data_IF_928248569146
#
_entry.id   IF_928248569146
#
_cell.length_a   1.000
_cell.length_b   1.000
_cell.length_c   1.000
_cell.angle_alpha   90.00
_cell.angle_beta   90.00
_cell.angle_gamma   90.00
#
_symmetry.space_group_name_H-M   'P 1'
#
loop_
_entity.id
_entity.type
_entity.pdbx_description
1 polymer ?
#
# COMPACT_ATOMS: atom_id res chain seq x y z
N UNK A 1 14.02 -27.96 2.82
CA UNK A 1 14.81 -26.56 2.32
C UNK A 1 15.40 -26.92 1.06
N UNK A 2 14.91 -26.10 -0.03
CA UNK A 2 15.31 -26.22 -1.23
C UNK A 2 17.09 -25.97 -1.35
N UNK A 3 18.18 -26.45 -1.70
CA UNK A 3 19.05 -26.18 -2.05
C UNK A 3 19.16 -24.76 -2.54
N UNK A 4 18.73 -25.03 -4.10
CA UNK A 4 18.62 -23.74 -4.61
C UNK A 4 18.39 -22.35 -4.47
N UNK A 5 16.88 -23.02 -3.60
CA UNK A 5 16.86 -21.32 -2.90
C UNK A 5 17.84 -21.01 -2.07
N UNK A 6 18.03 -21.69 -1.61
CA UNK A 6 19.34 -20.84 -0.02
C UNK A 6 20.74 -20.42 -1.14
N UNK A 7 21.15 -21.26 -2.14
CA UNK A 7 21.81 -20.72 -3.39
C UNK A 7 21.42 -19.43 -3.72
N UNK A 8 20.66 -19.25 -4.27
CA UNK A 8 19.73 -17.75 -4.90
C UNK A 8 19.83 -16.85 -3.73
N UNK A 9 19.25 -16.75 -2.73
CA UNK A 9 19.38 -16.25 -1.44
C UNK A 9 20.72 -15.91 -0.64
N UNK A 10 21.75 -16.55 -0.62
CA UNK A 10 23.14 -16.12 -0.66
C UNK A 10 23.93 -15.16 -1.57
N UNK A 11 23.28 -15.48 -3.04
CA UNK A 11 23.73 -14.80 -3.77
C UNK A 11 23.43 -13.32 -4.23
N UNK A 12 21.92 -13.27 -3.85
CA UNK A 12 21.18 -12.20 -3.81
C UNK A 12 21.45 -11.23 -2.48
N UNK A 13 22.01 -12.03 -1.01
CA UNK A 13 22.77 -11.41 -0.05
C UNK A 13 24.25 -10.76 -0.25
N UNK A 14 24.59 -11.58 -1.49
CA UNK A 14 26.27 -10.90 -1.51
C UNK A 14 25.80 -9.48 -2.58
N UNK A 15 24.83 -9.52 -3.30
CA UNK A 15 24.42 -8.72 -4.16
C UNK A 15 23.59 -7.82 -3.78
N UNK A 16 23.49 -7.64 -2.56
CA UNK A 16 22.66 -6.15 -1.68
C UNK A 16 23.14 -4.84 -1.38
N UNK A 17 24.95 -5.18 -1.25
CA UNK A 17 25.88 -3.70 -1.27
C UNK A 17 25.99 -3.35 -2.54
N UNK A 18 25.24 -3.71 -4.07
CA UNK A 18 25.33 -3.13 -4.91
C UNK A 18 24.21 -2.96 -5.38
N UNK A 19 22.88 -2.87 -5.08
CA UNK A 19 21.67 -2.56 -5.15
C UNK A 19 21.88 -0.96 -5.05
N UNK A 20 20.57 -0.39 -5.94
CA UNK A 20 19.99 1.16 -5.28
C UNK A 20 19.69 0.95 -4.02
N UNK A 21 19.78 2.18 -3.57
CA UNK A 21 19.48 2.18 -1.82
C UNK A 21 18.19 1.88 -1.99
N UNK A 22 17.17 2.60 -2.52
CA UNK A 22 15.69 2.46 -2.57
C UNK A 22 15.35 1.15 -2.80
N UNK A 23 15.98 -0.10 -3.44
CA UNK A 23 15.72 -1.35 -3.64
C UNK A 23 16.34 -2.43 -2.10
N UNK A 24 17.74 -1.46 -1.81
CA UNK A 24 17.99 -1.80 -0.72
C UNK A 24 16.92 -1.79 0.79
N UNK A 25 16.68 -0.70 0.91
CA UNK A 25 15.33 0.00 1.80
C UNK A 25 14.27 -0.83 1.43
N UNK A 26 13.83 -1.56 0.59
CA UNK A 26 12.44 -2.43 0.29
C UNK A 26 13.20 -3.63 0.89
N UNK A 27 14.01 -4.34 0.25
CA UNK A 27 14.99 -5.58 0.36
C UNK A 27 14.44 -6.81 -0.39
N UNK A 28 15.13 -7.49 -0.85
CA UNK A 28 14.73 -8.36 -2.01
C UNK A 28 14.60 -9.86 -1.14
N UNK A 29 12.91 -10.73 -1.50
CA UNK A 29 13.07 -11.77 -1.32
C UNK A 29 12.90 -12.81 -2.12
N UNK A 30 13.53 -13.70 -1.90
CA UNK A 30 13.36 -15.28 -3.17
C UNK A 30 12.16 -16.12 -2.21
N UNK A 31 11.44 -16.48 -2.94
CA UNK A 31 10.75 -17.23 -3.12
C UNK A 31 10.51 -18.11 -4.26
N UNK A 32 10.34 -19.84 -3.62
CA UNK A 32 10.05 -20.85 -4.58
C UNK A 32 8.63 -20.54 -5.59
N UNK A 33 8.50 -20.33 -6.18
CA UNK A 33 7.25 -20.84 -6.99
C UNK A 33 7.05 -21.88 -8.63
N UNK A 34 5.89 -22.29 -8.68
CA UNK A 34 5.82 -22.86 -10.05
C UNK A 34 4.83 -21.52 -11.06
N UNK A 35 5.97 -21.38 -11.82
CA UNK A 35 5.37 -20.38 -12.78
C UNK A 35 3.97 -20.82 -13.19
N UNK A 36 3.37 -21.61 -13.72
CA UNK A 36 1.61 -21.82 -13.44
C UNK A 36 1.21 -21.30 -12.46
N UNK A 37 0.20 -21.03 -13.59
CA UNK A 37 -1.50 -20.42 -12.58
C UNK A 37 -2.03 -21.67 -11.87
N UNK A 38 -2.68 -21.76 -11.03
CA UNK A 38 -3.12 -23.35 -10.28
C UNK A 38 -4.56 -22.69 -10.40
N UNK A 39 -5.22 -21.49 -10.00
CA UNK A 39 -6.40 -21.51 -10.18
C UNK A 39 -5.91 -19.65 -10.19
N UNK A 40 -7.48 -19.39 -10.93
CA UNK A 40 -7.82 -17.90 -11.02
C UNK A 40 -9.17 -17.45 -10.69
N UNK A 41 -9.46 -16.67 -9.63
CA UNK A 41 -10.93 -16.36 -9.87
C UNK A 41 -10.83 -14.22 -10.03
N UNK A 42 -12.36 -14.22 -10.66
CA UNK A 42 -12.03 -12.98 -11.22
C UNK A 42 -13.41 -12.61 -9.89
N UNK A 43 -12.63 -11.02 -9.63
CA UNK A 43 -13.87 -10.32 -8.77
C UNK A 43 -14.07 -9.17 -8.84
N UNK A 44 -15.27 -8.86 -9.36
CA UNK A 44 -16.10 -7.60 -10.37
C UNK A 44 -17.48 -7.15 -9.31
N UNK A 45 -17.44 -5.99 -9.84
CA UNK A 45 -18.51 -5.02 -9.24
C UNK A 45 -19.96 -5.27 -10.10
N UNK A 46 -20.73 -5.94 -9.74
CA UNK A 46 -22.09 -5.58 -10.22
C UNK A 46 -22.89 -4.24 -10.41
N UNK A 47 -23.28 -3.56 -11.90
CA UNK A 47 -23.07 -2.52 -11.66
C UNK A 47 -22.52 -1.81 -11.38
N UNK A 48 -21.24 -1.60 -11.41
CA UNK A 48 -19.62 -0.55 -11.01
C UNK A 48 -20.40 -0.02 -9.69
N UNK A 49 -21.14 -0.55 -8.43
CA UNK A 49 -21.06 0.07 -7.49
C UNK A 49 -20.07 0.56 -6.41
N UNK A 50 -18.90 -0.81 -6.75
CA UNK A 50 -17.43 -0.58 -6.00
C UNK A 50 -16.42 -0.30 -7.00
N UNK A 51 -15.78 0.60 -7.04
CA UNK A 51 -14.13 0.98 -7.68
C UNK A 51 -13.36 -0.17 -7.50
N UNK A 52 -12.30 -0.33 -8.11
CA UNK A 52 -11.27 -1.06 -7.85
C UNK A 52 -10.17 -1.15 -7.01
N UNK A 53 -10.62 0.37 -6.33
CA UNK A 53 -9.55 0.44 -4.96
C UNK A 53 -10.42 -0.22 -4.02
N UNK A 54 -11.57 -0.10 -3.30
CA UNK A 54 -12.01 -0.89 -2.63
C UNK A 54 -12.44 -1.99 -2.92
N UNK A 55 -12.33 -2.95 -4.02
CA UNK A 55 -12.84 -4.17 -4.45
C UNK A 55 -10.92 -4.49 -3.90
N UNK A 56 -9.61 -3.91 -4.15
CA UNK A 56 -8.42 -4.18 -3.36
C UNK A 56 -8.38 -4.32 -2.49
N UNK A 57 -9.02 -3.19 -1.69
CA UNK A 57 -9.09 -2.82 -0.57
C UNK A 57 -9.40 -4.25 0.28
N UNK A 58 -10.88 -4.46 -0.50
CA UNK A 58 -11.36 -5.83 0.63
C UNK A 58 -11.17 -7.11 0.54
N UNK A 59 -9.97 -7.21 -0.76
CA UNK A 59 -9.56 -8.61 -1.12
C UNK A 59 -8.64 -8.78 -0.16
N UNK A 60 -7.61 -7.68 -0.14
CA UNK A 60 -5.97 -7.12 0.71
C UNK A 60 -6.90 -8.12 2.48
N UNK A 61 -8.05 -7.05 3.30
CA UNK A 61 -8.25 -7.64 4.22
C UNK A 61 -8.94 -8.90 4.47
N UNK A 62 -9.61 -9.51 3.60
CA UNK A 62 -10.40 -10.46 3.65
C UNK A 62 -10.30 -11.77 3.51
N UNK A 63 -9.23 -11.80 1.81
CA UNK A 63 -9.44 -12.94 0.95
C UNK A 63 -7.32 -13.08 1.19
N UNK A 64 -6.64 -12.10 1.05
CA UNK A 64 -5.23 -12.31 0.88
C UNK A 64 -4.44 -12.95 1.47
N UNK A 65 -4.67 -12.41 2.95
CA UNK A 65 -3.96 -13.32 3.96
C UNK A 65 -4.37 -14.56 3.99
N UNK A 66 -6.11 -14.99 4.34
CA UNK A 66 -6.06 -16.41 4.18
C UNK A 66 -6.11 -17.17 3.46
N UNK A 67 -6.02 -17.11 1.50
CA UNK A 67 -5.51 -17.84 1.02
C UNK A 67 -3.19 -17.83 0.70
N UNK A 68 -2.90 -16.83 1.43
CA UNK A 68 -1.57 -17.06 1.78
C UNK A 68 -1.39 -17.78 2.62
N UNK A 69 -1.59 -18.49 3.51
CA UNK A 69 -1.66 -19.49 4.30
C UNK A 69 -1.88 -20.72 4.44
N UNK A 70 -3.02 -20.68 3.11
CA UNK A 70 -2.96 -22.36 3.10
C UNK A 70 -2.09 -22.94 2.42
N UNK A 71 -1.62 -24.30 2.86
CA UNK A 71 -0.69 -25.27 2.79
C UNK A 71 -0.34 -25.64 1.02
N UNK A 72 0.78 -25.25 1.03
CA UNK A 72 1.18 -25.57 -0.70
C UNK A 72 0.96 -24.52 -1.37
N UNK A 73 0.31 -23.21 -1.13
CA UNK A 73 0.28 -22.09 -1.60
C UNK A 73 1.88 -21.22 -1.87
N UNK A 74 2.22 -20.78 -2.99
CA UNK A 74 3.76 -20.35 -3.08
C UNK A 74 3.18 -18.68 -3.02
N UNK A 75 2.69 -18.17 -4.04
CA UNK A 75 1.87 -16.94 -3.90
C UNK A 75 0.61 -16.04 -4.40
N UNK A 76 0.05 -15.69 -4.07
CA UNK A 76 -1.11 -14.88 -4.60
C UNK A 76 -0.76 -13.58 -5.06
N UNK A 77 -1.28 -13.59 -6.40
CA UNK A 77 -0.95 -12.19 -7.12
C UNK A 77 -2.51 -11.36 -7.26
N UNK A 78 -2.71 -10.24 -7.29
CA UNK A 78 -3.75 -9.79 -7.47
C UNK A 78 -3.36 -9.06 -8.85
N UNK A 79 -3.85 -9.19 -10.07
CA UNK A 79 -4.08 -8.14 -10.97
C UNK A 79 -5.51 -7.64 -11.11
N UNK A 80 -5.15 -5.95 -11.89
CA UNK A 80 -6.33 -5.44 -12.11
C UNK A 80 -5.84 -4.50 -10.56
N UNK A 81 -5.96 -4.72 -9.35
CA UNK A 81 -6.10 -4.16 -8.68
C UNK A 81 -5.01 -3.19 -7.93
N UNK A 82 -5.56 -2.05 -7.28
CA UNK A 82 -4.29 -0.93 -7.49
C UNK A 82 -4.56 -0.50 -5.83
N UNK A 83 -3.45 -0.37 -5.19
CA UNK A 83 -3.70 0.67 -3.70
C UNK A 83 -3.87 1.54 -3.76
N UNK A 84 -4.47 2.06 -3.02
CA UNK A 84 -5.33 3.23 -2.68
C UNK A 84 -3.95 4.89 -2.71
N UNK A 85 -4.05 5.52 -3.26
CA UNK A 85 -2.69 6.26 -3.16
C UNK A 85 -2.91 7.47 -3.75
N UNK A 86 -2.55 9.03 -2.84
CA UNK A 86 -2.91 10.34 -3.49
C UNK A 86 -2.04 10.73 -4.26
N UNK A 87 -2.75 11.24 -5.37
CA UNK A 87 -1.94 11.91 -6.54
C UNK A 87 -1.11 13.72 -6.11
N UNK A 88 -0.56 13.85 -6.04
CA UNK A 88 -0.32 15.05 -5.59
C UNK A 88 -0.19 15.85 -7.07
N UNK A 89 -1.03 16.63 -7.76
CA UNK A 89 -0.68 17.34 -9.23
C UNK A 89 -0.25 18.69 -8.71
N UNK A 90 0.83 19.26 -9.19
CA UNK A 90 1.59 20.17 -8.78
C UNK A 90 1.67 21.06 -10.25
N UNK A 91 1.27 22.71 -10.21
CA UNK A 91 1.57 23.42 -11.26
C UNK A 91 3.25 23.99 -11.08
N UNK A 92 3.62 23.48 -12.11
CA UNK A 92 5.09 24.18 -12.28
C UNK A 92 5.40 25.55 -12.56
N UNK A 93 4.35 26.28 -12.79
CA UNK A 93 4.54 27.93 -12.99
C UNK A 93 4.18 28.27 -11.63
N UNK A 94 3.39 27.98 -10.63
CA UNK A 94 3.22 28.25 -9.53
C UNK A 94 4.18 27.76 -8.83
N UNK A 95 4.95 26.89 -8.73
CA UNK A 95 6.02 26.36 -8.22
C UNK A 95 7.46 27.45 -8.21
N UNK A 96 7.74 27.62 -9.44
CA UNK A 96 8.72 28.63 -10.17
C UNK A 96 8.65 30.14 -9.48
N UNK A 97 7.14 30.33 -9.59
CA UNK A 97 6.62 31.82 -8.83
C UNK A 97 7.17 31.94 -7.45
N UNK A 98 7.10 30.64 -6.56
CA UNK A 98 7.44 31.03 -5.56
C UNK A 98 8.83 30.12 -5.07
N UNK A 99 9.63 29.69 -6.11
CA UNK A 99 11.14 29.62 -5.95
C UNK A 99 11.00 28.06 -5.58
N UNK A 100 9.67 27.30 -5.69
CA UNK A 100 10.15 25.85 -5.70
C UNK A 100 10.36 24.94 -6.47
N UNK A 101 10.71 23.60 -5.94
CA UNK A 101 10.78 22.36 -7.35
C UNK A 101 9.93 21.58 -6.56
N UNK A 102 9.86 20.38 -7.60
CA UNK A 102 9.02 19.24 -7.33
C UNK A 102 9.54 18.62 -6.17
N UNK A 103 10.93 18.54 -5.93
CA UNK A 103 12.18 18.17 -4.97
C UNK A 103 11.58 18.57 -3.27
N UNK A 104 11.33 19.86 -3.37
CA UNK A 104 10.94 20.23 -2.42
C UNK A 104 9.43 19.92 -1.92
N UNK A 105 8.57 19.92 -3.14
CA UNK A 105 7.41 18.88 -2.54
C UNK A 105 7.41 17.98 -1.69
N UNK A 106 8.46 17.28 -2.53
CA UNK A 106 8.61 15.71 -1.65
C UNK A 106 9.27 16.08 -0.62
N UNK A 107 10.18 16.12 -0.38
CA UNK A 107 10.77 16.71 0.55
C UNK A 107 9.66 17.03 1.76
N UNK A 108 9.19 18.03 1.87
CA UNK A 108 7.91 18.44 2.52
C UNK A 108 6.93 17.42 2.88
N UNK A 109 6.11 16.26 1.89
CA UNK A 109 5.35 15.39 2.16
C UNK A 109 6.76 14.29 2.76
N UNK A 110 7.63 13.75 2.78
CA UNK A 110 8.29 13.10 3.40
C UNK A 110 8.60 13.03 4.88
N UNK A 111 8.60 14.86 5.07
CA UNK A 111 9.28 15.15 6.78
C UNK A 111 7.58 15.66 6.97
N UNK A 112 6.92 15.68 6.66
CA UNK A 112 5.17 15.88 7.40
C UNK A 112 4.46 14.97 7.66
N UNK A 113 4.91 14.06 6.60
CA UNK A 113 3.90 11.91 6.59
C UNK A 113 4.79 11.09 7.12
N UNK A 114 5.26 11.42 8.58
CA UNK A 114 6.05 10.87 9.47
C UNK A 114 5.62 10.02 10.51
N UNK A 115 5.68 8.63 10.77
CA UNK A 115 4.97 8.31 12.39
C UNK A 115 5.95 8.99 13.54
N UNK A 116 5.04 9.90 13.81
CA UNK A 116 5.50 10.86 15.34
C UNK A 116 5.09 9.74 16.73
N UNK A 117 5.88 9.63 17.19
CA UNK A 117 5.64 9.00 18.60
C UNK A 117 5.20 10.60 19.98
N UNK A 118 3.80 10.56 20.18
CA UNK A 118 3.76 11.21 21.39
C UNK A 118 4.72 11.07 22.83
N UNK A 119 4.62 12.24 23.09
CA UNK A 119 5.70 11.94 24.72
C UNK A 119 4.98 12.75 25.76
N UNK A 120 5.62 13.18 27.13
CA UNK A 120 5.01 13.72 28.04
C UNK A 120 6.17 14.47 28.37
N UNK A 121 5.31 16.44 28.61
CA UNK A 121 6.55 17.36 28.88
C UNK A 121 6.71 17.31 30.19
N UNK A 122 7.71 17.40 31.25
CA UNK A 122 7.49 17.52 32.61
C UNK A 122 7.34 16.06 33.31
N UNK A 123 7.29 15.15 32.04
CA UNK A 123 7.66 13.99 33.08
C UNK A 123 8.54 12.99 33.66
N UNK A 124 8.62 12.08 34.72
CA UNK A 124 9.75 11.32 35.06
C UNK A 124 11.15 11.13 33.99
N UNK A 125 12.48 10.99 34.61
CA UNK A 125 12.56 11.68 35.73
C UNK A 125 12.53 13.69 36.00
N UNK A 126 11.97 13.82 36.49
CA UNK A 126 12.16 15.41 36.12
C UNK A 126 12.38 15.57 38.06
N UNK A 127 13.52 16.38 38.26
CA UNK A 127 13.51 16.66 39.46
C UNK A 127 13.55 18.04 39.65
N UNK A 128 12.90 18.20 40.63
CA UNK A 128 12.38 19.85 41.57
C UNK A 128 10.64 19.88 41.42
N UNK A 129 10.25 20.76 41.74
CA UNK A 129 8.77 21.38 42.16
C UNK A 129 7.72 21.48 40.77
N UNK A 130 7.74 20.50 39.76
CA UNK A 130 7.16 20.67 38.81
C UNK A 130 5.97 20.02 38.70
N UNK A 131 5.05 20.39 38.96
CA UNK A 131 3.30 20.06 39.49
C UNK A 131 2.67 19.83 38.06
N UNK A 132 3.45 19.72 36.45
CA UNK A 132 2.15 19.48 35.67
C UNK A 132 3.12 18.80 34.52
N UNK A 133 2.57 17.67 34.16
CA UNK A 133 2.98 16.87 32.94
C UNK A 133 2.02 17.14 32.03
N UNK A 134 2.71 17.50 30.62
CA UNK A 134 1.49 17.18 29.51
C UNK A 134 1.46 16.17 28.64
N UNK A 135 0.81 15.82 28.36
CA UNK A 135 0.91 14.61 27.24
C UNK A 135 0.91 15.15 25.73
N UNK A 136 1.75 14.88 24.93
CA UNK A 136 1.61 14.79 23.34
C UNK A 136 0.87 14.12 23.33
N UNK A 137 -0.11 14.60 22.08
CA UNK A 137 -0.55 13.64 21.89
C UNK A 137 -0.87 14.32 19.69
N UNK A 138 -0.32 13.35 19.47
CA UNK A 138 -0.02 13.17 17.83
C UNK A 138 -0.92 12.83 17.19
N UNK A 139 -2.15 13.76 16.48
CA UNK A 139 -3.16 13.45 15.78
C UNK A 139 -2.67 12.06 14.53
N UNK A 140 -3.26 10.92 14.62
CA UNK A 140 -3.19 9.96 13.60
C UNK A 140 -1.81 9.47 13.24
N UNK A 141 -1.15 9.54 14.29
CA UNK A 141 0.33 9.20 14.85
C UNK A 141 1.35 9.50 13.72
N UNK A 142 0.95 11.45 12.90
CA UNK A 142 1.54 12.16 12.74
C UNK A 142 1.41 11.72 10.70
N UNK A 143 0.66 10.85 10.29
CA UNK A 143 0.73 9.97 8.91
C UNK A 143 -0.73 11.39 8.79
N UNK A 144 -0.07 11.54 6.93
CA UNK A 144 -1.22 12.42 6.00
C UNK A 144 -2.82 10.96 5.51
N UNK A 145 -3.16 11.45 6.25
CA UNK A 145 -4.17 10.36 5.64
C UNK A 145 -5.70 10.85 4.53
N UNK A 146 -6.23 11.77 4.83
CA UNK A 146 -6.64 12.54 3.95
C UNK A 146 -6.57 13.84 2.65
N UNK A 147 -7.30 14.17 1.87
CA UNK A 147 -7.33 15.59 1.22
C UNK A 147 -6.97 16.01 1.77
N UNK A 148 -7.38 16.53 2.84
CA UNK A 148 -7.41 17.92 3.86
C UNK A 148 -5.62 18.07 4.39
N UNK A 149 -5.52 16.88 4.63
CA UNK A 149 -4.41 16.70 5.41
C UNK A 149 -3.11 17.45 4.44
N UNK A 150 -2.97 16.58 2.78
CA UNK A 150 -2.46 16.80 1.97
C UNK A 150 -2.15 18.51 1.33
N UNK A 151 -3.84 19.20 1.38
CA UNK A 151 -3.39 20.45 1.12
C UNK A 151 -3.43 21.34 1.89
N UNK A 152 -3.47 21.17 3.54
CA UNK A 152 -2.62 21.80 4.54
C UNK A 152 -1.12 21.58 4.69
N UNK A 153 -0.43 20.53 3.81
CA UNK A 153 0.96 20.68 4.16
C UNK A 153 1.90 21.72 3.77
N UNK A 154 2.72 22.05 4.62
CA UNK A 154 3.58 23.35 4.51
C UNK A 154 4.31 23.00 3.59
N UNK A 155 4.75 23.94 2.23
CA UNK A 155 5.75 23.59 1.38
C UNK A 155 7.13 24.82 1.86
N UNK A 156 6.83 25.95 2.17
CA UNK A 156 7.62 26.98 2.87
C UNK A 156 6.86 28.04 3.27
N UNK A 157 7.61 28.91 4.13
CA UNK A 157 7.36 30.56 4.92
C UNK A 157 7.78 31.54 3.77
N UNK A 158 6.76 32.47 3.98
CA UNK A 158 7.61 33.38 3.18
C UNK A 158 7.89 34.35 4.74
N UNK A 159 8.94 35.35 3.87
CA UNK A 159 9.75 36.20 5.07
C UNK A 159 8.81 36.72 6.14
N UNK A 160 7.62 37.10 5.19
CA UNK A 160 6.29 37.69 5.88
C UNK A 160 5.49 36.89 6.97
N UNK A 161 6.21 35.79 7.02
CA UNK A 161 5.44 34.49 7.92
C UNK A 161 4.30 34.12 7.45
N UNK A 162 3.80 34.39 6.54
CA UNK A 162 2.52 33.76 5.30
C UNK A 162 3.21 32.41 4.89
N UNK A 163 2.30 31.23 5.57
CA UNK A 163 2.72 29.76 4.68
C UNK A 163 1.94 29.21 3.81
N UNK A 164 3.10 28.95 2.92
CA UNK A 164 2.52 28.36 1.15
C UNK A 164 2.21 27.23 1.57
N UNK A 165 0.93 26.90 1.25
CA UNK A 165 0.63 25.40 1.59
C UNK A 165 0.20 24.81 -0.10
N UNK A 166 0.42 23.06 0.14
CA UNK A 166 0.13 22.26 -1.16
C UNK A 166 -0.85 22.85 -2.25
N UNK A 167 -2.36 23.24 -1.65
CA UNK A 167 -3.48 23.68 -2.17
C UNK A 167 -3.40 25.02 -3.28
N UNK A 168 -1.91 25.65 -2.87
CA UNK A 168 -1.80 27.28 -3.45
C UNK A 168 -1.20 26.54 -4.68
N UNK A 169 -0.94 25.34 -4.69
CA UNK A 169 0.35 25.15 -5.96
C UNK A 169 0.27 24.38 -6.76
N UNK A 170 -1.17 23.38 -6.04
CA UNK A 170 -1.28 22.25 -6.42
C UNK A 170 -2.83 21.91 -6.02
N UNK A 171 -3.35 20.38 -6.82
CA UNK A 171 -4.45 19.56 -6.63
C UNK A 171 -3.96 18.40 -6.16
N UNK A 172 -5.12 17.90 -4.93
CA UNK A 172 -4.16 16.31 -4.14
C UNK A 172 -5.94 15.80 -4.68
N UNK A 173 -5.77 14.10 -5.15
CA UNK A 173 -7.19 13.62 -5.73
C UNK A 173 -6.40 12.37 -5.01
N UNK A 174 -7.56 11.86 -4.39
CA UNK A 174 -7.55 10.58 -4.00
C UNK A 174 -7.76 9.48 -5.13
N UNK A 175 -6.94 8.58 -5.68
CA UNK A 175 -7.65 7.33 -6.63
C UNK A 175 -6.38 5.93 -6.55
N UNK A 176 -6.06 5.77 -7.27
CA UNK A 176 -5.18 4.07 -7.31
C UNK A 176 -4.06 4.82 -7.86
N UNK A 177 -2.72 3.71 -6.98
CA UNK A 177 -1.41 3.61 -7.59
C UNK A 177 -0.91 3.83 -8.76
N UNK A 178 -1.65 2.89 -9.68
CA UNK A 178 -1.82 2.45 -11.20
C UNK A 178 -2.77 2.22 -11.98
N UNK A 179 -2.62 2.78 -12.73
CA UNK A 179 -4.12 2.60 -13.85
C UNK A 179 -3.37 1.73 -15.08
N UNK A 180 -2.01 0.88 -14.94
CA UNK A 180 -1.30 0.22 -16.04
C UNK A 180 -2.00 -0.97 -16.60
N UNK A 181 -2.73 -1.64 -15.90
CA UNK A 181 -3.03 -2.45 -15.74
C UNK A 181 -4.76 -2.66 -15.25
N UNK A 182 -5.60 -2.40 -16.12
CA UNK A 182 -7.22 -2.93 -15.93
C UNK A 182 -7.39 -4.16 -16.51
N UNK A 183 -8.44 -4.85 -15.70
CA UNK A 183 -9.15 -5.86 -16.05
C UNK A 183 -10.53 -5.73 -15.86
N UNK A 184 -11.25 -5.81 -16.57
CA UNK A 184 -12.57 -5.65 -17.08
C UNK A 184 -13.20 -7.06 -17.26
N UNK A 185 -14.59 -6.98 -16.82
CA UNK A 185 -15.13 -8.47 -16.50
C UNK A 185 -16.30 -8.62 -18.17
N UNK A 186 -16.99 -9.40 -18.30
CA UNK A 186 -17.75 -9.24 -19.71
C UNK A 186 -18.86 -8.09 -19.75
N UNK A 187 -18.85 -7.41 -18.95
CA UNK A 187 -19.59 -6.15 -18.87
C UNK A 187 -19.02 -5.39 -19.11
N UNK A 188 -17.60 -4.91 -19.03
CA UNK A 188 -16.66 -3.90 -19.54
C UNK A 188 -16.93 -3.21 -18.02
N UNK A 189 -17.20 -3.77 -16.86
CA UNK A 189 -17.01 -3.17 -15.16
C UNK A 189 -15.33 -3.66 -15.12
N UNK A 190 -15.54 -3.11 -14.47
CA UNK A 190 -14.21 -3.06 -13.21
C UNK A 190 -14.20 -4.02 -12.51
N UNK A 191 -12.88 -4.83 -12.84
CA UNK A 191 -12.83 -6.45 -11.99
C UNK A 191 -11.13 -6.44 -11.82
N UNK A 192 -11.20 -7.44 -10.56
CA UNK A 192 -9.66 -8.38 -10.24
C UNK A 192 -9.66 -9.41 -10.77
N UNK A 193 -8.49 -10.06 -10.81
CA UNK A 193 -8.24 -11.34 -11.12
C UNK A 193 -7.36 -11.90 -9.80
N UNK A 194 -7.27 -12.84 -9.18
CA UNK A 194 -6.18 -13.08 -8.00
C UNK A 194 -6.09 -14.54 -8.78
N UNK A 195 -4.68 -14.45 -8.89
CA UNK A 195 -4.00 -15.38 -9.74
C UNK A 195 -3.19 -16.31 -7.91
N UNK A 196 -3.46 -17.21 -7.80
CA UNK A 196 -2.92 -18.38 -7.18
C UNK A 196 -1.72 -19.29 -7.52
N UNK A 197 -0.88 -19.26 -7.29
CA UNK A 197 0.38 -20.21 -7.38
C UNK A 197 0.51 -21.45 -6.58
N UNK A 198 1.26 -22.55 -6.77
CA UNK A 198 1.09 -23.25 -5.81
C UNK A 198 2.92 -23.61 -6.00
N UNK A 199 3.38 -24.24 -4.80
CA UNK A 199 5.06 -24.56 -4.39
C UNK A 199 5.15 -25.74 -5.88
N UNK A 200 6.59 -25.88 -6.04
CA UNK A 200 6.88 -27.14 -6.89
C UNK A 200 6.55 -28.84 -6.05
N UNK A 201 6.59 -28.54 -4.88
CA UNK A 201 6.27 -29.82 -4.25
C UNK A 201 4.92 -30.24 -3.59
N UNK A 202 4.15 -29.40 -4.46
CA UNK A 202 2.37 -29.60 -3.33
C UNK A 202 2.23 -30.27 -4.27
N UNK A 203 1.00 -30.76 -4.13
CA UNK A 203 0.01 -32.02 -4.10
C UNK A 203 -1.08 -30.39 -5.67
N UNK A 204 -1.55 -30.35 -6.46
CA UNK A 204 -2.24 -29.39 -7.12
C UNK A 204 -4.08 -29.26 -6.52
N UNK A 205 -4.33 -31.01 -5.98
CA UNK A 205 -5.45 -30.58 -5.76
C UNK A 205 -5.72 -30.22 -4.39
N UNK A 206 -4.79 -30.39 -3.08
CA UNK A 206 -5.17 -30.66 -1.81
C UNK A 206 -5.01 -28.95 -1.90
N UNK A 207 -3.90 -28.41 -2.63
CA UNK A 207 -4.29 -26.97 -2.56
C UNK A 207 -5.18 -26.52 -3.20
N UNK A 208 -5.81 -26.70 -4.12
CA UNK A 208 -6.87 -26.38 -4.76
C UNK A 208 -8.58 -26.09 -3.56
N UNK A 209 -8.59 -27.40 -2.81
CA UNK A 209 -9.51 -27.57 -2.28
C UNK A 209 -9.50 -26.63 -1.13
N UNK A 210 -8.00 -26.45 -0.42
CA UNK A 210 -7.63 -25.27 0.59
C UNK A 210 -8.29 -24.14 -0.07
N UNK A 211 -7.59 -23.90 -1.49
CA UNK A 211 -7.94 -21.95 -2.39
C UNK A 211 -9.75 -21.71 -1.90
N UNK A 212 -10.22 -23.06 -2.78
CA UNK A 212 -11.69 -23.01 -2.59
C UNK A 212 -12.49 -23.08 -1.75
N UNK A 213 -11.99 -23.50 -0.54
CA UNK A 213 -12.38 -23.28 0.76
C UNK A 213 -12.35 -21.54 1.31
N UNK A 214 -11.50 -21.25 0.71
CA UNK A 214 -11.33 -20.18 1.49
C UNK A 214 -11.88 -19.06 0.44
N UNK A 215 -12.24 -18.92 -0.59
CA UNK A 215 -13.10 -18.34 -1.61
C UNK A 215 -14.73 -18.65 -1.09
N UNK A 216 -15.43 -19.68 -0.61
CA UNK A 216 -16.30 -20.24 -0.40
C UNK A 216 -16.62 -19.39 1.32
N UNK A 217 -15.90 -19.32 1.87
CA UNK A 217 -15.92 -18.30 3.28
C UNK A 217 -15.97 -17.17 2.85
N UNK A 218 -14.95 -16.52 2.25
CA UNK A 218 -14.97 -15.20 1.33
C UNK A 218 -17.14 -14.84 0.78
N UNK A 219 -17.10 -15.67 -0.01
CA UNK A 219 -18.38 -15.35 -0.62
C UNK A 219 -19.56 -15.10 0.15
N UNK A 220 -19.41 -15.92 1.55
CA UNK A 220 -20.33 -15.56 2.53
C UNK A 220 -20.01 -14.34 3.36
N UNK A 221 -19.05 -13.34 3.07
CA UNK A 221 -18.31 -12.00 3.97
C UNK A 221 -18.41 -10.67 2.92
N UNK A 222 -18.63 -11.23 1.44
CA UNK A 222 -19.16 -9.92 1.02
C UNK A 222 -19.94 -9.17 0.27
N UNK A 223 -19.83 -7.60 0.66
CA UNK A 223 -20.99 -7.05 0.14
C UNK A 223 -22.29 -7.49 -0.97
N UNK A 224 -23.19 -7.22 -0.86
CA UNK A 224 -23.89 -7.21 -2.05
C UNK A 224 -23.40 -6.52 -3.10
N UNK A 225 -23.34 -6.95 -4.58
CA UNK A 225 -22.88 -6.21 -5.48
C UNK A 225 -21.59 -6.85 -6.01
N UNK A 226 -20.77 -7.57 -4.88
CA UNK A 226 -19.74 -8.26 -5.42
C UNK A 226 -19.96 -9.60 -5.91
N UNK A 227 -19.36 -9.89 -7.13
CA UNK A 227 -19.38 -11.29 -7.55
C UNK A 227 -18.21 -11.88 -8.25
N UNK A 228 -17.85 -12.96 -7.40
CA UNK A 228 -16.77 -13.98 -7.76
C UNK A 228 -17.22 -14.85 -8.63
N UNK A 229 -16.48 -15.01 -9.62
CA UNK A 229 -16.50 -16.51 -10.57
C UNK A 229 -15.47 -16.47 -10.82
#
# INVERSE_FOLDING_TARGET
IDIDQVNVQNRVSLANPQLPEQVSATGVSVKQSNPSILLAYEISSSEGQFDAAFLNGLIYEQLYYPLSRVEGVATVNILGGANPAFWLFVDPSKLAANKLTSEDVLNAVQSQNSVAVGGLIGGPPASGDQAYTYPIVVENNGNLISIDDFNNLILNRSPSGNLLKLKDVGEVRYGSNSYSIQVVDKNETEALTIAVFQTPSSNALDVSEGVIDQINQFRETVPPGVTIS
#
